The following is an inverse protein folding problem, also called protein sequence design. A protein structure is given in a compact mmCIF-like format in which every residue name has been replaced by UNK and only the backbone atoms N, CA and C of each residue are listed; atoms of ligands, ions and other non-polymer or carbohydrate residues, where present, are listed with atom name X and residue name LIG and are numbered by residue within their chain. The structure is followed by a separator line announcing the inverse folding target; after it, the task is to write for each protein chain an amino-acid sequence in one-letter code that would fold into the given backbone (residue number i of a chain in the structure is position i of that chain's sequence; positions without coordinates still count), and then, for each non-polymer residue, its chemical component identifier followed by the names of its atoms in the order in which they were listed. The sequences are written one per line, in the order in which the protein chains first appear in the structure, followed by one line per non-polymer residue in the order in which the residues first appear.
data_IF_655841781238
#
_entry.id   IF_655841781238
#
_cell.length_a   1.000
_cell.length_b   1.000
_cell.length_c   1.000
_cell.angle_alpha   90.00
_cell.angle_beta   90.00
_cell.angle_gamma   90.00
#
_symmetry.space_group_name_H-M   'P 1'
#
loop_
_entity.id
_entity.type
_entity.pdbx_description
1 polymer ?
#
# COMPACT_ATOMS: atom_id res chain seq x y z
N UNK A 1 8.05 0.53 15.28
CA UNK A 1 6.69 0.13 14.80
C UNK A 1 6.17 0.70 13.28
N UNK A 2 5.65 2.42 13.87
CA UNK A 2 6.09 3.03 12.92
C UNK A 2 6.55 3.08 11.62
N UNK A 3 7.90 3.39 11.71
CA UNK A 3 8.26 3.41 10.60
C UNK A 3 8.50 1.88 9.72
N UNK A 4 8.23 0.65 10.19
CA UNK A 4 7.78 -0.51 9.33
C UNK A 4 6.76 -0.40 8.59
N UNK A 5 5.36 0.17 9.25
CA UNK A 5 4.16 0.68 8.41
C UNK A 5 4.47 1.53 7.51
N UNK A 6 5.10 2.41 7.46
CA UNK A 6 5.32 3.62 6.90
C UNK A 6 5.87 3.37 5.10
N UNK A 7 7.26 1.93 5.61
CA UNK A 7 7.98 1.90 4.41
C UNK A 7 6.72 0.62 3.96
N UNK A 8 6.03 -0.28 4.23
CA UNK A 8 5.52 -0.97 3.82
C UNK A 8 4.58 0.20 2.61
N UNK A 9 3.62 0.80 3.06
CA UNK A 9 2.99 1.45 2.75
C UNK A 9 3.37 2.22 1.21
N UNK A 10 5.01 2.48 1.34
CA UNK A 10 5.94 3.23 0.07
C UNK A 10 6.34 2.49 -0.55
N UNK A 11 6.57 1.01 -0.32
CA UNK A 11 6.51 0.44 -1.34
C UNK A 11 5.26 0.05 -1.99
N UNK A 12 4.18 -0.23 -1.18
CA UNK A 12 2.93 -0.05 -1.98
C UNK A 12 2.96 1.29 -3.09
N UNK A 13 2.35 1.94 -2.50
CA UNK A 13 2.80 3.11 -3.16
C UNK A 13 3.70 3.04 -4.64
N UNK A 14 4.90 2.92 -4.40
CA UNK A 14 5.87 2.20 -5.43
C UNK A 14 4.91 1.22 -6.50
N UNK A 15 4.81 0.28 -5.75
CA UNK A 15 4.56 -0.49 -6.89
C UNK A 15 2.60 0.18 -7.39
N UNK A 16 1.64 0.73 -7.00
CA UNK A 16 1.11 1.40 -7.52
C UNK A 16 1.23 2.32 -8.90
N UNK A 17 2.39 2.77 -8.63
CA UNK A 17 2.99 4.17 -9.80
C UNK A 17 3.55 3.01 -10.90
N UNK A 18 4.04 1.80 -10.41
CA UNK A 18 4.92 0.71 -11.50
C UNK A 18 3.88 -0.20 -12.16
N UNK A 19 2.35 -0.39 -11.56
CA UNK A 19 1.53 -1.07 -12.51
C UNK A 19 1.17 -0.08 -13.50
N UNK A 20 1.17 1.36 -13.56
CA UNK A 20 1.13 2.35 -14.40
C UNK A 20 2.05 2.67 -15.51
N UNK A 21 3.27 2.19 -15.38
CA UNK A 21 4.38 2.90 -15.89
C UNK A 21 4.60 1.66 -17.17
N UNK A 22 4.80 2.88 -18.76
CA UNK A 22 5.30 1.69 -19.80
C UNK A 22 6.14 0.33 -20.10
N UNK A 23 6.77 0.52 -19.52
CA UNK A 23 7.80 -0.44 -18.95
C UNK A 23 7.35 -1.85 -18.63
N UNK A 24 6.48 -1.96 -17.36
CA UNK A 24 5.31 -2.41 -16.95
C UNK A 24 3.78 -3.45 -17.91
N UNK A 25 3.58 -2.11 -18.19
CA UNK A 25 2.34 -2.40 -19.55
C UNK A 25 2.69 -2.83 -20.44
N UNK A 26 4.02 -3.14 -21.48
CA UNK A 26 4.46 -3.50 -22.23
C UNK A 26 5.15 -5.04 -22.05
N UNK A 27 5.32 -5.50 -20.83
CA UNK A 27 4.90 -6.90 -20.79
C UNK A 27 4.46 -7.37 -19.79
N UNK A 28 3.77 -8.53 -19.91
CA UNK A 28 2.71 -9.12 -19.48
C UNK A 28 3.34 -9.93 -18.62
N UNK A 29 3.93 -10.47 -18.39
CA UNK A 29 4.54 -11.08 -17.22
C UNK A 29 4.42 -10.17 -16.08
N UNK A 30 5.55 -9.02 -16.19
CA UNK A 30 6.04 -7.95 -15.29
C UNK A 30 4.41 -7.57 -14.86
N UNK A 31 3.81 -7.15 -15.57
CA UNK A 31 2.05 -7.10 -15.30
C UNK A 31 1.64 -7.76 -14.25
N UNK A 32 1.81 -8.90 -14.69
CA UNK A 32 0.87 -10.20 -13.83
C UNK A 32 1.71 -10.24 -12.21
N UNK A 33 2.52 -10.00 -12.26
CA UNK A 33 3.48 -10.18 -11.25
C UNK A 33 3.26 -8.86 -10.39
N UNK A 34 3.21 -7.76 -10.59
CA UNK A 34 2.77 -6.92 -10.24
C UNK A 34 1.39 -6.35 -9.81
N UNK A 35 0.59 -6.85 -10.37
CA UNK A 35 -0.58 -7.33 -10.03
C UNK A 35 -1.15 -7.60 -9.24
N UNK A 36 -0.47 -8.97 -8.88
CA UNK A 36 -0.78 -10.00 -8.38
C UNK A 36 0.20 -9.51 -6.61
N UNK A 37 1.45 -8.53 -6.70
CA UNK A 37 1.70 -8.54 -5.58
C UNK A 37 0.93 -7.44 -5.19
N UNK A 38 0.36 -6.26 -5.78
CA UNK A 38 -0.37 -5.26 -5.26
C UNK A 38 -1.97 -5.93 -4.50
N UNK A 39 -2.20 -6.93 -5.72
CA UNK A 39 -3.92 -7.74 -5.08
C UNK A 39 -3.04 -8.21 -3.52
N UNK A 40 -2.31 -8.92 -3.22
CA UNK A 40 -1.88 -9.39 -1.96
C UNK A 40 -1.43 -8.41 -0.81
N UNK A 41 -0.86 -7.17 -1.29
CA UNK A 41 -0.29 -6.35 -0.53
C UNK A 41 -1.68 -5.12 0.02
N UNK A 42 -2.83 -5.30 -0.93
CA UNK A 42 -3.54 -4.08 -0.14
C UNK A 42 -4.79 -4.42 0.87
N UNK A 43 -5.12 -5.69 0.98
CA UNK A 43 -5.57 -5.72 2.68
C UNK A 43 -4.98 -5.19 3.24
N UNK A 44 -3.12 -5.69 3.27
CA UNK A 44 -2.75 -5.20 4.61
C UNK A 44 -2.32 -3.92 4.99
N UNK A 45 -2.35 -3.05 3.24
CA UNK A 45 -2.59 -1.86 3.55
C UNK A 45 -3.87 -0.97 3.73
N UNK A 46 -4.97 -1.73 3.93
CA UNK A 46 -6.23 -1.13 4.54
C UNK A 46 -6.28 -1.00 5.96
N UNK A 47 -5.59 -2.39 6.36
CA UNK A 47 -5.42 -2.77 8.34
C UNK A 47 -4.60 -1.30 8.42
N UNK A 48 -3.70 -0.93 7.75
CA UNK A 48 -2.89 -0.47 8.52
C UNK A 48 -3.32 1.39 8.38
N UNK A 49 -4.06 1.33 7.90
CA UNK A 49 -4.83 2.58 7.11
C UNK A 49 -6.22 2.65 8.68
N UNK A 50 -6.84 1.57 8.57
CA UNK A 50 -7.97 1.54 9.79
C UNK A 50 -7.11 2.01 11.19
N UNK A 51 -6.47 1.31 11.34
CA UNK A 51 -5.25 1.32 12.44
C UNK A 51 -4.80 2.98 12.68
N UNK A 52 -4.56 3.67 11.90
CA UNK A 52 -4.20 4.86 12.12
C UNK A 52 -5.34 6.09 12.03
N UNK A 53 -6.73 5.96 11.42
CA UNK A 53 -7.53 6.72 11.54
C UNK A 53 -8.56 6.48 12.77
N UNK A 54 -8.51 4.88 13.68
CA UNK A 54 -8.65 4.40 14.46
C UNK A 54 -8.11 5.13 15.70
N UNK A 55 -6.64 5.67 15.51
CA UNK A 55 -5.81 6.01 16.86
C UNK A 55 -6.06 7.57 16.52
N UNK A 56 -6.21 7.98 15.41
CA UNK A 56 -6.59 9.02 15.45
C UNK A 56 -8.04 9.80 16.25
N UNK A 57 -8.95 9.17 15.84
CA UNK A 57 -10.23 9.05 16.30
C UNK A 57 -9.89 9.10 18.37
N UNK A 58 -9.51 7.83 18.65
CA UNK A 58 -9.21 8.05 19.50
C UNK A 58 -8.03 9.15 20.55
N UNK A 59 -7.20 9.50 19.56
CA UNK A 59 -6.75 10.98 19.99
C UNK A 59 -7.82 11.98 20.24
N UNK A 60 -8.53 12.45 19.29
CA UNK A 60 -9.39 13.95 18.60
C UNK A 60 -10.42 13.40 19.94
N UNK A 61 -11.07 12.09 20.37
CA UNK A 61 -11.89 11.94 21.70
C UNK A 61 -11.25 12.39 23.20
N UNK A 62 -9.91 12.59 23.03
CA UNK A 62 -9.73 13.03 24.12
C UNK A 62 -9.11 13.94 24.30
N UNK A 63 -9.20 15.17 23.64
CA UNK A 63 -8.62 16.39 23.60
C UNK A 63 -10.33 17.00 23.57
#
# INVERSE_FOLDING_TARGET
MNSRLESIERDYTELEVSLGSPEVLGDQNRLRDASRKYKQLTPLIQCIRDLRDARGDAEAAKE
#
